data_IF_140428926118
#
_entry.id   IF_140428926118
#
_cell.length_a   1.000
_cell.length_b   1.000
_cell.length_c   1.000
_cell.angle_alpha   90.00
_cell.angle_beta   90.00
_cell.angle_gamma   90.00
#
_symmetry.space_group_name_H-M   'P 1'
#
loop_
_entity.id
_entity.type
_entity.pdbx_description
1 polymer ?
#
# COMPACT_ATOMS: atom_id res chain seq x y z
N UNK A 1 -9.40 5.41 16.60
CA UNK A 1 -7.21 4.66 16.43
C UNK A 1 -7.22 5.73 15.78
N UNK A 2 -5.79 6.18 15.84
CA UNK A 2 -4.73 7.19 15.19
C UNK A 2 -4.94 6.89 13.91
N UNK A 3 -5.23 7.83 13.00
CA UNK A 3 -4.95 7.69 11.55
C UNK A 3 -4.42 8.89 10.93
N UNK A 4 -3.66 8.18 9.87
CA UNK A 4 -2.76 9.03 8.99
C UNK A 4 -2.64 9.24 7.21
N UNK A 5 -3.10 10.16 6.68
CA UNK A 5 -3.70 10.14 5.49
C UNK A 5 -2.52 11.72 4.69
N UNK A 6 -2.19 10.82 3.69
CA UNK A 6 -1.38 11.63 2.53
C UNK A 6 -1.81 11.55 1.22
N UNK A 7 -1.77 12.58 0.47
CA UNK A 7 -2.28 12.35 -1.01
C UNK A 7 -0.74 12.58 -2.05
N UNK A 8 -0.63 12.04 -3.17
CA UNK A 8 0.58 12.36 -3.73
C UNK A 8 -0.36 12.33 -5.45
N UNK A 9 0.49 13.75 -6.46
CA UNK A 9 -0.38 12.98 -7.67
C UNK A 9 0.89 12.12 -8.56
N UNK A 10 0.17 11.11 -8.84
CA UNK A 10 1.28 9.75 -9.59
C UNK A 10 1.21 10.39 -11.22
N UNK A 11 2.27 9.80 -12.03
CA UNK A 11 2.33 10.23 -13.56
C UNK A 11 1.88 8.86 -14.08
N UNK A 12 0.90 8.87 -14.28
CA UNK A 12 0.26 7.73 -15.28
C UNK A 12 -1.39 7.25 -14.65
N UNK A 13 -2.43 7.04 -15.47
CA UNK A 13 -3.66 7.38 -15.95
C UNK A 13 -4.03 5.65 -14.42
N UNK A 14 -5.31 5.98 -14.08
CA UNK A 14 -5.55 5.35 -13.01
C UNK A 14 -5.54 3.89 -13.37
N UNK A 15 -6.24 3.56 -14.69
CA UNK A 15 -5.91 2.26 -14.91
C UNK A 15 -4.21 1.60 -14.74
N UNK A 16 -3.86 2.51 -15.18
CA UNK A 16 -2.27 2.22 -15.07
C UNK A 16 -1.94 1.44 -13.62
N UNK A 17 -1.52 2.72 -12.69
CA UNK A 17 -1.48 2.54 -11.07
C UNK A 17 -2.25 1.18 -10.79
N UNK A 18 -4.17 1.14 -11.40
CA UNK A 18 -4.45 -0.29 -10.86
C UNK A 18 -3.77 -1.31 -11.27
N UNK A 19 -2.99 -1.36 -12.20
CA UNK A 19 -2.40 -2.56 -12.74
C UNK A 19 -1.15 -2.43 -12.37
N UNK A 20 0.00 -2.22 -11.48
CA UNK A 20 0.68 -1.77 -10.67
C UNK A 20 0.60 -2.69 -9.57
N UNK A 21 -0.44 -2.30 -8.88
CA UNK A 21 -1.19 -2.49 -7.11
C UNK A 21 -1.62 -3.41 -8.10
N UNK A 22 -1.92 -4.64 -8.69
CA UNK A 22 -2.87 -5.55 -8.55
C UNK A 22 -1.65 -6.68 -8.65
N UNK A 23 -0.73 -6.24 -8.90
CA UNK A 23 0.82 -7.58 -9.17
C UNK A 23 0.76 -7.91 -7.58
N UNK A 24 0.47 -8.69 -6.70
CA UNK A 24 0.69 -8.61 -5.10
C UNK A 24 2.18 -8.41 -4.68
N UNK A 25 2.95 -8.83 -5.66
CA UNK A 25 4.44 -8.72 -5.27
C UNK A 25 5.36 -7.58 -5.13
N UNK A 26 4.81 -6.32 -6.19
CA UNK A 26 4.85 -5.09 -6.10
C UNK A 26 4.60 -4.75 -4.52
N UNK A 27 3.62 -4.93 -3.84
CA UNK A 27 3.49 -4.67 -2.29
C UNK A 27 5.04 -4.25 -1.54
N UNK A 28 5.75 -5.77 -2.07
CA UNK A 28 6.98 -5.68 -0.97
C UNK A 28 7.67 -4.56 -1.69
N UNK A 29 7.78 -4.23 -2.50
CA UNK A 29 8.49 -2.77 -3.41
C UNK A 29 8.28 -1.22 -2.81
N UNK A 30 7.15 -1.07 -2.62
CA UNK A 30 6.34 0.27 -2.47
C UNK A 30 5.92 0.43 -1.03
N UNK A 31 5.44 -0.94 0.01
CA UNK A 31 5.37 -0.58 1.16
C UNK A 31 6.46 -0.76 2.17
N UNK A 32 6.63 0.17 2.72
CA UNK A 32 7.96 0.17 3.57
C UNK A 32 8.04 -1.05 4.99
N UNK A 33 8.86 -1.67 4.98
CA UNK A 33 8.90 -2.89 5.78
C UNK A 33 8.78 -4.46 5.25
N UNK A 34 7.99 -4.60 3.92
CA UNK A 34 7.53 -5.71 3.43
C UNK A 34 8.89 -6.34 2.65
N UNK A 35 9.20 -7.47 3.23
CA UNK A 35 10.41 -7.71 2.40
C UNK A 35 9.84 -9.21 1.38
N UNK A 36 8.78 -9.67 1.59
CA UNK A 36 8.13 -10.76 0.52
C UNK A 36 6.72 -10.92 1.18
N UNK A 37 5.93 -11.37 -0.60
CA UNK A 37 4.49 -11.48 -0.36
C UNK A 37 4.28 -13.01 -1.17
N UNK A 38 3.43 -13.69 -0.02
CA UNK A 38 2.90 -14.94 -0.70
C UNK A 38 1.62 -14.16 -0.94
N UNK A 39 0.87 -14.46 -2.27
CA UNK A 39 -0.64 -14.10 -2.32
C UNK A 39 -1.54 -15.42 -2.94
N UNK A 40 -2.65 -15.41 -2.03
CA UNK A 40 -3.63 -16.28 -2.97
C UNK A 40 -3.35 -16.27 -4.49
N UNK A 41 -4.48 -17.32 -4.93
CA UNK A 41 -5.04 -17.04 -6.28
C UNK A 41 -5.72 -15.84 -6.84
N UNK A 42 -6.38 -15.24 -5.70
CA UNK A 42 -7.68 -14.40 -5.96
C UNK A 42 -7.08 -12.97 -6.37
N UNK A 43 -5.49 -12.66 -6.92
CA UNK A 43 -4.97 -11.41 -6.86
C UNK A 43 -5.73 -9.92 -6.21
N UNK A 44 -5.92 -8.84 -6.56
CA UNK A 44 -6.74 -7.76 -5.78
C UNK A 44 -7.86 -7.94 -5.78
N UNK A 45 -8.48 -8.50 -4.90
CA UNK A 45 -9.91 -8.92 -4.92
C UNK A 45 -10.39 -8.97 -3.94
N UNK A 46 -11.39 -8.88 -3.90
CA UNK A 46 -12.21 -8.45 -1.84
C UNK A 46 -12.30 -10.18 -1.30
N UNK A 47 -11.66 -10.25 -0.14
CA UNK A 47 -11.34 -11.48 0.09
C UNK A 47 -10.31 -12.35 -0.06
N UNK A 48 -9.62 -11.81 -1.05
CA UNK A 48 -7.87 -11.80 -1.13
C UNK A 48 -7.24 -12.34 0.35
N UNK A 49 -6.10 -12.87 0.17
CA UNK A 49 -5.47 -12.98 1.95
C UNK A 49 -3.79 -13.33 0.87
N UNK A 50 -3.16 -12.49 1.46
CA UNK A 50 -1.83 -12.36 1.15
C UNK A 50 -1.19 -12.77 2.53
N UNK A 51 -0.02 -13.75 1.78
CA UNK A 51 1.17 -14.06 3.06
C UNK A 51 1.73 -12.83 3.36
N UNK A 52 2.38 -11.99 4.18
CA UNK A 52 3.29 -10.79 4.67
C UNK A 52 4.52 -11.83 5.02
N UNK A 53 5.77 -11.44 4.79
CA UNK A 53 6.86 -11.16 5.54
C UNK A 53 7.57 -9.99 5.82
N UNK A 54 7.65 -9.78 6.78
CA UNK A 54 8.44 -8.32 7.24
C UNK A 54 9.88 -8.51 7.14
N UNK A 55 10.80 -7.36 6.80
CA UNK A 55 11.99 -6.96 6.67
C UNK A 55 12.46 -7.70 8.07
N UNK A 56 14.06 -8.24 8.09
CA UNK A 56 14.56 -8.53 9.25
C UNK A 56 15.13 -7.19 9.74
N UNK A 57 15.06 -6.92 11.30
CA UNK A 57 15.03 -6.08 11.83
C UNK A 57 15.91 -6.29 13.03
N UNK A 58 16.86 -5.74 14.23
CA UNK A 58 17.39 -5.77 14.98
C UNK A 58 16.31 -5.39 16.28
N UNK A 59 16.01 -6.30 17.17
CA UNK A 59 14.89 -6.28 18.34
C UNK A 59 14.97 -4.68 18.67
N UNK A 60 15.93 -4.15 18.99
CA UNK A 60 16.10 -2.98 19.81
C UNK A 60 15.16 -1.87 18.92
N UNK A 61 15.16 -1.93 17.38
CA UNK A 61 14.43 -0.74 16.67
C UNK A 61 12.65 -1.09 16.85
N UNK A 62 12.31 -0.32 17.36
CA UNK A 62 11.14 0.37 17.65
C UNK A 62 10.33 0.39 15.76
N UNK A 63 9.86 -0.72 15.21
CA UNK A 63 9.18 -0.35 13.70
C UNK A 63 8.22 -1.23 13.57
N UNK A 64 7.35 -0.73 12.77
CA UNK A 64 6.12 -1.87 12.27
C UNK A 64 7.04 -3.13 11.81
N UNK A 65 6.24 -4.26 12.39
CA UNK A 65 6.36 -5.35 11.43
C UNK A 65 5.49 -5.83 11.03
N UNK A 66 5.19 -5.49 9.51
CA UNK A 66 4.01 -6.05 8.96
C UNK A 66 3.54 -7.68 8.60
N UNK A 67 4.54 -8.53 9.40
CA UNK A 67 4.46 -10.03 8.95
C UNK A 67 2.98 -10.58 9.51
N UNK A 68 2.95 -11.57 9.02
CA UNK A 68 1.28 -11.86 9.17
C UNK A 68 0.72 -12.15 7.58
N UNK A 69 -0.55 -11.40 7.36
CA UNK A 69 -1.53 -11.66 6.37
C UNK A 69 -1.76 -10.10 6.51
N UNK A 70 -2.43 -10.31 4.68
CA UNK A 70 -2.35 -9.05 4.45
C UNK A 70 -4.53 -9.29 3.85
N UNK A 71 -5.43 -9.23 4.21
CA UNK A 71 -6.81 -8.75 3.95
C UNK A 71 -7.22 -7.77 3.44
N UNK A 72 -7.81 -8.47 1.94
CA UNK A 72 -8.35 -7.46 0.99
C UNK A 72 -9.84 -7.16 1.25
N UNK A 73 -9.74 -6.05 2.09
CA UNK A 73 -11.66 -5.87 2.45
C UNK A 73 -12.20 -5.55 1.36
N UNK A 74 -12.05 -4.34 0.36
CA UNK A 74 -12.60 -4.09 -1.00
C UNK A 74 -11.73 -3.82 -2.13
N UNK A 75 -12.02 -3.99 -3.28
CA UNK A 75 -11.42 -3.55 -4.26
C UNK A 75 -12.38 -3.16 -5.35
N UNK A 76 -12.60 -1.92 -5.62
CA UNK A 76 -13.63 -1.06 -6.72
C UNK A 76 -12.25 -0.38 -7.61
N UNK A 77 -11.89 -1.48 -8.93
CA UNK A 77 -10.98 -0.94 -10.08
C UNK A 77 -11.67 0.06 -10.61
N UNK A 78 -11.00 1.05 -10.64
CA UNK A 78 -9.57 1.40 -10.69
C UNK A 78 -9.72 2.50 -9.75
N UNK A 79 -10.68 2.34 -8.96
CA UNK A 79 -11.06 3.71 -7.94
C UNK A 79 -10.54 2.91 -6.55
N UNK A 80 -10.57 2.59 -5.92
CA UNK A 80 -10.35 2.15 -4.61
C UNK A 80 -9.93 1.11 -4.19
N UNK A 81 -8.97 0.13 -2.91
CA UNK A 81 -8.86 -0.65 -2.41
C UNK A 81 -8.42 -0.34 -0.98
N UNK A 82 -9.14 -1.66 -0.45
CA UNK A 82 -9.14 -1.53 1.27
C UNK A 82 -8.54 -2.61 1.67
N UNK A 83 -7.29 -2.79 2.81
CA UNK A 83 -6.83 -4.06 3.06
C UNK A 83 -6.44 -3.60 4.59
N UNK A 84 -6.41 -4.68 5.43
CA UNK A 84 -5.67 -5.03 6.84
C UNK A 84 -4.84 -5.85 6.50
N UNK A 85 -3.54 -4.75 7.60
CA UNK A 85 -2.86 -5.74 7.90
C UNK A 85 -2.68 -6.34 9.41
N UNK A 86 -2.88 -7.46 9.63
CA UNK A 86 -3.04 -8.45 10.39
C UNK A 86 -2.07 -8.64 11.59
N UNK A 87 -0.96 -8.58 10.85
CA UNK A 87 0.36 -8.32 12.20
C UNK A 87 0.41 -7.32 13.06
N UNK A 88 -0.15 -6.18 12.14
CA UNK A 88 -0.17 -4.74 13.31
C UNK A 88 -1.00 -4.24 13.35
N UNK A 89 -2.38 -4.65 13.27
CA UNK A 89 -4.04 -3.83 13.37
C UNK A 89 -3.93 -2.70 12.33
N UNK A 90 -3.38 -2.78 11.24
CA UNK A 90 -3.18 -1.79 10.90
C UNK A 90 -4.75 -1.61 9.71
N UNK A 91 -5.71 -0.37 9.39
CA UNK A 91 -6.46 -0.58 8.55
C UNK A 91 -6.03 0.47 7.45
N UNK A 92 -6.17 0.06 6.15
CA UNK A 92 -5.30 0.93 5.01
C UNK A 92 -6.19 1.16 4.04
N UNK A 93 -6.33 2.32 3.39
CA UNK A 93 -7.26 2.31 1.64
C UNK A 93 -5.98 3.18 0.85
N UNK A 94 -6.73 2.99 -0.23
CA UNK A 94 -5.88 3.69 -1.33
C UNK A 94 -6.59 3.95 -2.47
N UNK A 95 -7.41 5.39 -2.45
CA UNK A 95 -8.34 5.61 -3.62
C UNK A 95 -7.24 6.54 -4.85
N UNK A 96 -7.74 6.31 -5.74
CA UNK A 96 -7.22 6.82 -6.90
C UNK A 96 -8.52 7.74 -7.99
N UNK A 97 -7.58 9.02 -7.93
CA UNK A 97 -9.06 9.77 -8.49
C UNK A 97 -8.17 10.09 -9.69
N UNK A 98 -8.71 10.80 -11.24
CA UNK A 98 -8.20 11.12 -12.08
C UNK A 98 -8.04 12.56 -11.98
N UNK A 99 -6.80 13.30 -12.33
CA UNK A 99 -6.73 14.67 -12.12
C UNK A 99 -6.68 14.98 -13.55
N UNK A 100 -6.32 14.26 -13.99
CA UNK A 100 -5.83 14.47 -16.16
C UNK A 100 -5.59 12.92 -16.79
N UNK A 101 -5.88 13.23 -18.07
CA UNK A 101 -6.07 11.99 -18.50
C UNK A 101 -4.84 10.85 -18.11
N UNK A 102 -3.71 11.23 -18.42
CA UNK A 102 -2.21 10.68 -17.84
C UNK A 102 -2.08 11.06 -16.30
N UNK A 103 -2.69 11.70 -15.35
CA UNK A 103 -2.01 12.00 -13.87
C UNK A 103 -3.28 11.48 -13.20
N UNK A 104 -2.74 10.45 -12.01
CA UNK A 104 -3.93 10.34 -11.06
C UNK A 104 -3.56 10.96 -9.27
N UNK A 105 -4.60 11.63 -8.28
CA UNK A 105 -4.40 11.77 -7.22
C UNK A 105 -4.57 10.57 -6.44
N UNK A 106 -3.56 9.99 -5.73
CA UNK A 106 -3.43 8.81 -4.80
C UNK A 106 -3.58 9.46 -3.23
N UNK A 107 -4.58 8.84 -2.96
CA UNK A 107 -5.00 9.17 -1.20
C UNK A 107 -4.75 8.24 -0.85
N UNK A 108 -3.75 7.91 0.52
CA UNK A 108 -3.46 6.99 1.28
C UNK A 108 -3.86 7.11 3.03
N UNK A 109 -4.72 6.24 3.18
CA UNK A 109 -4.93 6.38 4.57
C UNK A 109 -4.44 5.08 5.18
N UNK A 110 -4.07 5.48 6.54
CA UNK A 110 -3.49 4.21 7.31
C UNK A 110 -3.83 4.81 9.06
N UNK A 111 -4.66 3.45 9.18
CA UNK A 111 -5.08 3.76 10.88
C UNK A 111 -4.57 2.77 11.63
N UNK A 112 -4.01 2.79 13.11
CA UNK A 112 -4.11 1.43 13.77
C UNK A 112 -2.80 2.00 14.94
N UNK A 113 -2.77 1.30 15.98
CA UNK A 113 -2.60 1.97 17.15
C UNK A 113 -0.61 2.13 17.28
N UNK A 114 -0.03 1.65 16.29
CA UNK A 114 1.47 2.17 16.36
C UNK A 114 2.24 3.31 15.97
N UNK A 115 0.61 4.36 15.15
CA UNK A 115 1.13 5.63 14.51
C UNK A 115 0.89 6.26 15.33
N UNK A 116 0.91 5.94 17.04
CA UNK A 116 0.95 7.32 18.22
C UNK A 116 2.69 7.68 17.90
N UNK A 117 2.95 8.88 17.75
CA UNK A 117 4.48 8.86 17.89
C UNK A 117 5.06 8.46 16.73
N UNK A 118 5.12 7.51 15.79
CA UNK A 118 6.12 6.96 14.80
C UNK A 118 5.64 7.00 13.61
N UNK A 119 4.23 7.16 13.36
CA UNK A 119 3.46 6.71 12.05
C UNK A 119 3.44 7.76 11.25
N UNK A 120 3.58 9.24 11.28
CA UNK A 120 3.00 10.38 10.28
C UNK A 120 3.78 10.20 8.86
N UNK A 121 4.82 10.12 9.16
CA UNK A 121 5.47 10.32 7.38
C UNK A 121 5.15 8.54 6.86
N UNK A 122 5.14 7.86 7.44
CA UNK A 122 4.41 6.71 6.61
C UNK A 122 3.81 6.87 5.57
N UNK A 123 2.83 6.96 5.18
CA UNK A 123 2.25 7.80 4.28
C UNK A 123 2.68 8.30 2.70
N UNK A 124 3.52 9.15 3.92
CA UNK A 124 3.99 9.77 2.21
C UNK A 124 5.41 9.02 1.62
N UNK A 125 5.92 7.96 2.98
CA UNK A 125 7.22 7.54 2.25
C UNK A 125 6.58 6.31 1.30
N UNK A 126 5.70 5.68 1.73
CA UNK A 126 4.91 4.51 0.85
C UNK A 126 4.63 5.39 -0.54
N UNK A 127 3.28 6.29 -0.85
CA UNK A 127 3.51 6.94 -1.86
C UNK A 127 4.64 7.70 -2.63
N UNK A 128 5.45 7.94 -1.88
CA UNK A 128 7.19 8.88 -2.60
C UNK A 128 7.42 7.39 -3.29
N UNK A 129 7.55 5.76 -2.75
CA UNK A 129 8.07 5.09 -3.34
C UNK A 129 6.65 4.51 -4.79
N UNK A 130 5.97 4.72 -4.53
CA UNK A 130 4.76 4.61 -5.25
C UNK A 130 4.99 5.16 -6.87
N UNK A 131 5.24 6.84 -6.56
CA UNK A 131 5.48 7.85 -7.38
C UNK A 131 6.38 7.06 -8.28
N UNK A 132 7.65 6.59 -7.79
CA UNK A 132 9.18 6.50 -8.47
C UNK A 132 8.61 4.86 -9.31
N UNK A 133 7.87 3.99 -8.51
CA UNK A 133 7.87 2.57 -9.12
C UNK A 133 7.14 2.66 -9.94
N UNK A 134 5.84 3.42 -10.44
CA UNK A 134 4.64 3.93 -11.51
C UNK A 134 5.30 4.46 -12.37
N UNK A 135 6.17 5.55 -12.29
CA UNK A 135 6.76 6.19 -13.11
C UNK A 135 7.36 5.33 -13.71
N UNK A 136 8.46 4.53 -13.27
CA UNK A 136 9.11 3.41 -13.96
C UNK A 136 8.41 2.79 -15.09
N UNK A 137 7.48 2.45 -14.33
CA UNK A 137 6.60 1.38 -15.13
C UNK A 137 6.24 1.92 -16.30
N UNK A 138 5.50 2.82 -16.16
CA UNK A 138 4.88 3.42 -16.90
C UNK A 138 5.75 4.42 -18.42
N UNK A 139 7.09 4.47 -18.53
CA UNK A 139 8.30 4.88 -19.03
C UNK A 139 8.67 3.35 -20.23
N UNK A 140 8.47 2.49 -19.81
CA UNK A 140 9.04 1.07 -20.32
C UNK A 140 8.42 0.35 -21.03
#
# INVERSE_FOLDING_TARGET
MPRVEAARELLAPREDVWAFLAEPHHLADWWPGIAAIEPDRRGLAAGARWQIRGANRPSFLRSPNPSGMLLVLAAARPERVAFQLTGERMDVELRLEASAADRTIATLSVSGPWLIGLGRSFPHRALNRLHALVQTAAES
#
